data_IF_074381914579
#
_entry.id   IF_074381914579
#
_cell.length_a   1.000
_cell.length_b   1.000
_cell.length_c   1.000
_cell.angle_alpha   90.00
_cell.angle_beta   90.00
_cell.angle_gamma   90.00
#
_symmetry.space_group_name_H-M   'P 1'
#
loop_
_entity.id
_entity.type
_entity.pdbx_description
1 polymer ?
#
# COMPACT_ATOMS: atom_id res chain seq x y z
N UNK A 1 -19.79 14.81 -11.14
CA UNK A 1 -18.53 14.88 -10.61
C UNK A 1 -17.99 14.27 -11.70
N UNK A 2 -16.47 14.52 -12.13
CA UNK A 2 -15.59 14.29 -13.17
C UNK A 2 -15.14 12.58 -12.66
N UNK A 3 -15.49 11.08 -13.56
CA UNK A 3 -15.15 9.93 -12.97
C UNK A 3 -13.81 10.05 -13.10
N UNK A 4 -12.62 10.54 -12.68
CA UNK A 4 -11.20 10.74 -12.96
C UNK A 4 -10.24 8.78 -12.88
N UNK A 5 -11.11 8.05 -12.44
CA UNK A 5 -10.96 6.68 -12.35
C UNK A 5 -12.19 5.87 -12.57
N UNK A 6 -12.48 6.05 -13.98
CA UNK A 6 -13.30 5.45 -14.84
C UNK A 6 -12.50 4.18 -15.06
N UNK A 7 -12.77 2.54 -14.82
CA UNK A 7 -12.40 1.58 -15.85
C UNK A 7 -11.12 1.52 -14.78
N UNK A 8 -10.09 1.85 -14.12
CA UNK A 8 -9.39 1.67 -13.15
C UNK A 8 -9.91 0.09 -12.28
N UNK A 9 -8.76 -0.58 -11.97
CA UNK A 9 -8.74 -1.35 -10.80
C UNK A 9 -7.84 -0.96 -9.85
N UNK A 10 -7.75 -1.05 -8.61
CA UNK A 10 -7.03 -0.34 -7.34
C UNK A 10 -7.05 -1.34 -6.32
N UNK A 11 -6.16 -1.40 -5.82
CA UNK A 11 -5.77 -2.11 -4.32
C UNK A 11 -5.31 -0.89 -3.89
N UNK A 12 -6.10 -0.90 -2.15
CA UNK A 12 -5.36 -0.25 -1.42
C UNK A 12 -5.37 -1.46 -0.20
N UNK A 13 -4.06 -1.34 0.44
CA UNK A 13 -3.55 -2.33 1.56
C UNK A 13 -3.54 -1.41 2.97
N UNK A 14 -4.54 -2.01 4.17
CA UNK A 14 -5.03 -1.28 5.31
C UNK A 14 -6.01 -0.52 5.20
N UNK A 15 -7.02 -0.98 4.27
CA UNK A 15 -8.34 -0.21 3.44
C UNK A 15 -9.09 -0.09 4.95
N UNK A 16 -9.32 -0.85 5.58
CA UNK A 16 -10.51 -1.48 6.73
C UNK A 16 -10.57 0.30 7.88
N UNK A 17 -9.62 1.00 7.82
CA UNK A 17 -9.81 1.85 8.36
C UNK A 17 -8.82 3.59 7.87
N UNK A 18 -9.58 4.55 8.26
CA UNK A 18 -8.34 5.85 8.63
C UNK A 18 -8.03 6.33 6.59
N UNK A 19 -7.09 6.69 6.10
CA UNK A 19 -6.55 6.95 5.40
C UNK A 19 -7.34 5.92 4.12
N UNK A 20 -6.70 4.98 4.40
CA UNK A 20 -7.25 3.34 3.44
C UNK A 20 -8.52 3.91 3.20
N UNK A 21 -9.39 3.67 4.05
CA UNK A 21 -10.73 3.71 3.92
C UNK A 21 -10.93 4.77 3.46
N UNK A 22 -10.84 6.11 3.70
CA UNK A 22 -11.39 6.84 2.78
C UNK A 22 -10.84 7.25 1.33
N UNK A 23 -9.58 7.01 0.97
CA UNK A 23 -8.70 6.70 -0.74
C UNK A 23 -9.67 5.52 -0.90
N UNK A 24 -10.11 4.56 -0.74
CA UNK A 24 -10.90 3.68 -0.94
C UNK A 24 -12.44 4.30 -1.36
N UNK A 25 -13.00 5.14 -0.39
CA UNK A 25 -14.19 5.94 -0.52
C UNK A 25 -14.05 6.52 -1.89
N UNK A 26 -13.01 7.56 -1.91
CA UNK A 26 -12.54 8.52 -3.11
C UNK A 26 -13.09 8.25 -4.07
N UNK A 27 -11.96 6.27 -4.11
CA UNK A 27 -11.83 5.95 -5.48
C UNK A 27 -13.02 5.48 -6.23
N UNK A 28 -13.38 4.64 -5.42
CA UNK A 28 -15.07 4.37 -5.78
C UNK A 28 -15.71 5.78 -6.22
N UNK A 29 -16.24 6.20 -5.59
CA UNK A 29 -16.53 7.66 -6.00
C UNK A 29 -16.46 8.26 -7.61
N UNK A 30 -15.22 8.10 -7.35
CA UNK A 30 -14.63 8.29 -8.82
C UNK A 30 -14.38 6.99 -10.29
N UNK A 31 -15.29 5.89 -9.53
CA UNK A 31 -15.34 4.87 -11.02
C UNK A 31 -14.22 3.98 -10.65
N UNK A 32 -13.31 3.73 -9.83
CA UNK A 32 -12.77 2.54 -10.17
C UNK A 32 -13.77 1.26 -9.38
N UNK A 33 -13.02 0.16 -9.69
CA UNK A 33 -13.08 -1.18 -9.07
C UNK A 33 -12.25 -1.16 -8.13
N UNK A 34 -12.35 -0.95 -7.07
CA UNK A 34 -11.69 -0.72 -5.45
C UNK A 34 -12.19 -2.44 -5.34
N UNK A 35 -10.59 -3.31 -4.50
CA UNK A 35 -9.91 -4.13 -3.28
C UNK A 35 -9.64 -3.45 -2.84
N UNK A 36 -9.64 -3.49 -1.30
CA UNK A 36 -8.92 -2.59 -0.16
C UNK A 36 -8.43 -4.32 0.54
N UNK A 37 -7.54 -4.32 1.41
CA UNK A 37 -6.99 -5.73 2.26
C UNK A 37 -6.57 -4.89 3.43
N UNK A 38 -6.74 -5.57 4.32
CA UNK A 38 -6.23 -5.52 5.97
C UNK A 38 -6.13 -7.01 6.65
N UNK A 39 -5.69 -6.47 7.88
CA UNK A 39 -5.34 -7.55 8.83
C UNK A 39 -6.69 -7.93 9.51
N UNK A 40 -7.52 -6.80 10.01
CA UNK A 40 -8.83 -6.84 10.51
C UNK A 40 -9.62 -7.43 10.10
N UNK A 41 -9.77 -8.40 9.55
CA UNK A 41 -11.10 -9.02 9.06
C UNK A 41 -12.47 -8.31 9.25
N UNK A 42 -12.81 -8.53 10.24
CA UNK A 42 -14.39 -8.08 10.65
C UNK A 42 -14.57 -6.26 9.94
N UNK A 43 -13.61 -5.75 10.27
CA UNK A 43 -13.42 -4.23 9.81
C UNK A 43 -13.67 -4.75 8.10
N UNK A 44 -12.97 -5.22 7.67
CA UNK A 44 -12.27 -5.08 6.28
C UNK A 44 -13.84 -5.42 5.46
N UNK A 45 -14.19 -6.64 6.30
CA UNK A 45 -15.88 -6.76 5.52
C UNK A 45 -16.74 -5.82 5.79
N UNK A 46 -16.85 -4.99 7.21
CA UNK A 46 -17.51 -4.08 7.35
C UNK A 46 -17.83 -3.04 6.55
N UNK A 47 -16.44 -2.72 6.07
CA UNK A 47 -15.93 -1.74 5.07
C UNK A 47 -16.25 -1.32 3.51
N UNK A 48 -16.08 -2.98 3.30
CA UNK A 48 -16.50 -3.48 2.04
C UNK A 48 -17.74 -3.61 1.48
N UNK A 49 -18.57 -3.94 2.60
CA UNK A 49 -20.26 -3.79 2.66
C UNK A 49 -20.55 -2.09 2.81
N UNK A 50 -19.81 -1.71 2.79
CA UNK A 50 -21.09 0.18 3.40
C UNK A 50 -20.46 0.59 2.18
N UNK A 51 -19.32 0.03 1.58
CA UNK A 51 -18.72 1.16 0.31
C UNK A 51 -19.04 0.19 -1.45
N UNK A 52 -19.58 -0.91 -1.36
CA UNK A 52 -19.78 -1.86 -2.12
C UNK A 52 -18.60 -2.63 -2.77
N UNK A 53 -17.74 -2.93 -2.56
CA UNK A 53 -15.96 -2.89 -2.84
C UNK A 53 -15.95 -4.62 -2.54
N UNK A 54 -14.45 -5.09 -2.56
CA UNK A 54 -13.72 -5.95 -2.44
C UNK A 54 -12.70 -6.23 -1.63
N UNK A 55 -13.23 -7.05 -0.51
CA UNK A 55 -12.22 -7.48 0.24
C UNK A 55 -11.28 -8.47 0.50
N UNK A 56 -10.24 -8.69 0.98
CA UNK A 56 -9.33 -9.40 1.26
C UNK A 56 -8.46 -9.47 2.62
N UNK A 57 -8.67 -10.56 3.43
CA UNK A 57 -8.04 -10.66 4.95
C UNK A 57 -6.33 -10.72 4.23
N UNK A 58 -5.46 -9.78 4.97
CA UNK A 58 -4.26 -9.50 4.61
C UNK A 58 -3.38 -9.00 5.44
N UNK A 59 -2.56 -10.18 6.17
CA UNK A 59 -1.01 -9.67 6.69
C UNK A 59 0.00 -9.19 5.86
N UNK A 60 -0.08 -7.88 5.99
CA UNK A 60 1.11 -7.24 4.52
C UNK A 60 2.43 -7.79 4.52
N UNK A 61 2.99 -8.43 5.99
CA UNK A 61 4.05 -8.76 6.83
C UNK A 61 4.31 -10.41 5.23
N UNK A 62 3.26 -11.30 5.09
CA UNK A 62 3.58 -12.44 4.77
C UNK A 62 3.16 -12.14 3.00
N UNK A 63 4.66 -12.72 2.41
CA UNK A 63 4.53 -12.80 0.81
C UNK A 63 3.94 -13.60 0.12
N UNK A 64 3.40 -15.09 0.90
CA UNK A 64 2.12 -15.82 0.07
C UNK A 64 1.11 -15.29 -0.12
N UNK A 65 0.37 -14.49 1.07
CA UNK A 65 -0.90 -13.45 1.18
C UNK A 65 -0.67 -12.83 0.02
N UNK A 66 0.52 -12.02 -0.45
CA UNK A 66 0.27 -10.99 -1.46
C UNK A 66 -0.02 -11.67 -2.81
N UNK A 67 0.88 -13.03 -2.79
CA UNK A 67 0.31 -13.65 -4.16
C UNK A 67 -1.25 -14.10 -4.07
N UNK A 68 -1.51 -14.44 -3.57
CA UNK A 68 -2.96 -15.28 -3.36
C UNK A 68 -4.17 -13.96 -3.52
N UNK A 69 -3.53 -12.73 -2.94
CA UNK A 69 -4.67 -11.19 -3.05
C UNK A 69 -4.13 -10.85 -4.30
N UNK A 70 -2.90 -10.99 -4.78
CA UNK A 70 -2.96 -10.51 -6.41
C UNK A 70 -3.45 -11.48 -7.41
N UNK A 71 -3.24 -12.31 -7.12
CA UNK A 71 -4.05 -13.60 -7.84
C UNK A 71 -5.37 -13.42 -7.55
N UNK A 72 -6.37 -13.06 -6.66
CA UNK A 72 -7.48 -12.66 -6.55
C UNK A 72 -7.96 -11.61 -7.34
N UNK A 73 -7.48 -10.67 -7.34
CA UNK A 73 -7.91 -9.36 -8.12
C UNK A 73 -7.36 -9.94 -9.51
N UNK A 74 -6.60 -10.31 -9.98
CA UNK A 74 -6.59 -11.04 -11.24
C UNK A 74 -7.67 -11.39 -11.93
N UNK A 75 -7.92 -12.51 -10.83
CA UNK A 75 -9.12 -13.39 -11.46
C UNK A 75 -10.84 -12.56 -11.80
N UNK A 76 -11.00 -11.84 -10.59
CA UNK A 76 -12.18 -10.83 -10.89
C UNK A 76 -12.06 -9.91 -11.54
N UNK A 77 -10.80 -9.13 -11.67
CA UNK A 77 -10.81 -7.82 -12.65
C UNK A 77 -10.25 -8.08 -13.35
N UNK A 78 -9.11 -8.99 -14.18
CA UNK A 78 -8.36 -9.32 -15.00
C UNK A 78 -7.17 -7.74 -14.91
N UNK A 79 -7.32 -7.12 -14.17
CA UNK A 79 -6.15 -6.10 -14.32
C UNK A 79 -6.08 -5.52 -12.99
N UNK A 80 -4.65 -4.63 -12.73
CA UNK A 80 -4.56 -3.67 -11.57
C UNK A 80 -3.74 -3.09 -12.34
N UNK A 81 -3.86 -1.53 -11.70
CA UNK A 81 -3.80 0.11 -12.81
C UNK A 81 -3.64 0.57 -11.44
N UNK A 82 -3.92 0.49 -10.09
CA UNK A 82 -3.47 1.10 -8.99
C UNK A 82 -3.23 0.33 -7.50
N UNK A 83 -2.03 0.69 -7.52
CA UNK A 83 -1.61 0.05 -5.64
C UNK A 83 -1.54 1.07 -4.57
N UNK A 84 -1.70 1.07 -3.68
CA UNK A 84 -1.64 1.59 -2.69
C UNK A 84 -1.53 1.48 -1.51
N UNK A 85 0.41 1.07 -1.04
CA UNK A 85 0.41 0.95 0.14
C UNK A 85 0.78 1.85 1.34
N UNK A 86 -0.50 1.27 1.70
CA UNK A 86 -0.93 2.20 3.03
C UNK A 86 -1.32 1.89 4.16
N UNK A 87 -0.96 0.09 4.62
CA UNK A 87 -1.12 -0.45 5.45
C UNK A 87 0.30 0.24 5.88
N UNK A 88 0.42 0.08 7.86
CA UNK A 88 1.53 0.67 8.56
C UNK A 88 1.11 0.76 9.82
N UNK A 89 2.13 0.98 10.97
CA UNK A 89 1.42 1.30 12.14
C UNK A 89 3.04 1.90 12.79
N UNK A 90 3.08 2.51 14.09
CA UNK A 90 3.93 2.84 14.53
C UNK A 90 3.75 3.23 16.11
N UNK A 91 4.95 2.71 17.19
CA UNK A 91 5.04 3.71 18.12
C UNK A 91 5.69 4.43 18.52
N UNK A 92 5.03 5.43 20.29
CA UNK A 92 5.72 6.56 20.81
C UNK A 92 7.19 5.94 21.28
N UNK A 93 8.37 5.84 20.91
CA UNK A 93 9.63 5.11 21.45
C UNK A 93 10.68 5.80 20.65
N UNK A 94 12.14 6.01 22.10
CA UNK A 94 13.14 6.58 21.19
C UNK A 94 14.13 5.35 21.77
N UNK A 95 15.15 5.72 20.75
CA UNK A 95 16.09 4.62 20.22
C UNK A 95 16.69 3.83 21.73
N UNK A 96 16.55 4.18 22.77
CA UNK A 96 16.90 3.32 24.01
C UNK A 96 15.77 2.67 24.37
N UNK A 97 14.55 3.15 24.58
CA UNK A 97 13.60 2.71 24.92
C UNK A 97 12.47 1.47 23.81
N UNK A 98 12.90 1.26 22.34
CA UNK A 98 12.55 0.78 20.90
C UNK A 98 13.45 -0.64 21.37
N UNK A 99 12.03 -1.29 21.86
CA UNK A 99 12.79 -3.01 21.48
C UNK A 99 13.03 -3.58 20.06
N UNK A 100 13.79 -4.18 20.51
CA UNK A 100 14.36 -5.14 18.94
C UNK A 100 13.09 -5.66 18.61
N UNK A 101 12.06 -6.06 19.08
CA UNK A 101 11.21 -6.85 18.65
C UNK A 101 9.86 -5.52 17.67
N UNK A 102 9.96 -4.61 18.72
CA UNK A 102 9.18 -3.54 18.25
C UNK A 102 9.86 -3.00 16.87
N UNK A 103 11.62 -2.31 16.70
CA UNK A 103 12.17 -2.45 15.52
C UNK A 103 11.86 -3.13 14.71
N UNK A 104 11.97 -4.52 14.44
CA UNK A 104 11.55 -5.38 13.31
C UNK A 104 9.86 -5.30 12.86
N UNK A 105 9.05 -5.39 13.64
CA UNK A 105 7.72 -6.00 13.51
C UNK A 105 7.32 -3.70 12.62
N UNK A 106 7.62 -2.67 13.34
CA UNK A 106 7.65 -1.62 12.12
C UNK A 106 8.26 -1.32 11.19
N UNK A 107 9.66 -2.19 11.17
CA UNK A 107 10.42 -2.54 9.55
C UNK A 107 9.29 -3.73 8.98
N UNK A 108 8.76 -4.32 9.17
CA UNK A 108 8.14 -5.58 8.65
C UNK A 108 6.90 -4.67 8.15
N UNK A 109 6.26 -3.98 9.20
CA UNK A 109 5.16 -3.87 8.56
C UNK A 109 4.96 -2.43 7.30
N UNK A 110 5.89 -1.43 7.84
CA UNK A 110 6.09 0.05 7.06
C UNK A 110 6.83 0.13 6.43
N UNK A 111 7.87 -1.12 6.10
CA UNK A 111 9.37 -0.89 4.84
C UNK A 111 8.89 -2.38 3.59
N UNK A 112 8.96 -2.96 4.49
CA UNK A 112 9.51 -4.74 3.55
C UNK A 112 7.91 -4.78 3.08
N UNK A 113 6.76 -4.82 3.70
CA UNK A 113 5.16 -4.64 3.03
C UNK A 113 5.23 -4.33 1.85
N UNK A 114 5.74 -2.78 1.74
CA UNK A 114 5.81 -1.84 0.69
C UNK A 114 6.69 -2.67 -0.31
N UNK A 115 7.89 -2.74 0.24
CA UNK A 115 8.69 -3.63 -1.08
C UNK A 115 7.79 -4.86 -1.43
N UNK A 116 7.13 -5.90 -0.89
CA UNK A 116 6.93 -6.97 -1.40
C UNK A 116 4.89 -6.55 -2.24
N UNK A 117 4.60 -5.23 -1.61
CA UNK A 117 3.35 -4.58 -3.04
C UNK A 117 3.69 -4.59 -3.78
N UNK A 118 5.08 -4.04 -4.25
CA UNK A 118 5.83 -3.20 -5.36
C UNK A 118 6.08 -4.41 -6.07
N UNK A 119 6.78 -5.57 -5.46
CA UNK A 119 7.48 -6.86 -5.88
C UNK A 119 6.33 -7.66 -7.22
N UNK A 120 4.83 -7.60 -5.80
CA UNK A 120 3.96 -8.53 -6.34
C UNK A 120 2.83 -7.73 -7.25
N UNK A 121 2.55 -6.66 -6.84
CA UNK A 121 1.43 -5.94 -7.82
C UNK A 121 2.28 -5.54 -9.54
N UNK A 122 3.32 -5.45 -9.44
CA UNK A 122 4.20 -5.24 -10.53
C UNK A 122 3.99 -6.07 -11.78
N UNK A 123 3.97 -7.16 -11.91
CA UNK A 123 3.63 -8.35 -13.32
C UNK A 123 2.09 -7.99 -13.58
N UNK A 124 1.01 -8.03 -12.88
CA UNK A 124 -0.17 -7.76 -12.89
C UNK A 124 -0.27 -6.38 -13.68
N UNK A 125 0.32 -5.40 -13.04
CA UNK A 125 0.36 -3.96 -13.37
C UNK A 125 1.06 -3.86 -15.02
N UNK A 126 2.12 -4.43 -15.24
CA UNK A 126 2.44 -4.67 -16.44
C UNK A 126 1.94 -4.90 -17.70
N UNK A 127 1.20 -6.36 -17.08
CA UNK A 127 -0.13 -7.31 -18.46
C UNK A 127 -0.84 -5.91 -18.46
N UNK A 128 -1.10 -5.23 -17.67
CA UNK A 128 -2.67 -3.89 -17.81
C UNK A 128 -2.21 -3.20 -18.47
N UNK A 129 -1.16 -2.72 -18.78
CA UNK A 129 -0.43 -1.51 -20.24
C UNK A 129 -0.67 -0.25 -19.33
N UNK A 130 -0.58 -0.21 -18.09
CA UNK A 130 -0.53 0.80 -17.03
C UNK A 130 -0.63 0.44 -15.59
N UNK A 131 -0.03 1.63 -14.61
CA UNK A 131 -0.23 1.59 -13.41
C UNK A 131 0.55 2.48 -12.76
N UNK A 132 -0.02 2.99 -11.37
CA UNK A 132 0.48 4.20 -10.72
C UNK A 132 0.49 3.37 -9.17
N UNK A 133 1.89 3.34 -8.56
CA UNK A 133 2.25 2.90 -7.21
C UNK A 133 2.18 4.43 -6.49
N UNK A 134 1.83 4.21 -5.54
CA UNK A 134 1.24 5.03 -4.20
C UNK A 134 1.93 4.72 -3.07
N UNK A 135 3.10 5.15 -2.59
CA UNK A 135 3.30 4.30 -1.53
C UNK A 135 3.33 5.71 -0.30
N UNK A 136 2.54 5.25 0.85
CA UNK A 136 2.21 6.48 1.97
C UNK A 136 3.57 6.04 3.02
N UNK A 137 4.41 7.50 2.88
CA UNK A 137 5.65 8.11 3.50
C UNK A 137 4.99 8.66 4.80
N UNK A 138 5.86 9.11 5.62
CA UNK A 138 5.86 10.15 6.59
C UNK A 138 6.27 11.49 6.38
N UNK A 139 6.14 12.58 6.53
CA UNK A 139 7.09 13.40 6.80
C UNK A 139 8.43 13.22 7.90
N UNK A 140 8.07 12.05 8.57
CA UNK A 140 8.98 11.28 9.48
C UNK A 140 9.91 10.50 8.40
N UNK A 141 9.87 10.32 7.57
CA UNK A 141 11.28 9.90 6.81
C UNK A 141 11.78 11.13 5.93
N UNK A 142 11.48 12.44 6.24
CA UNK A 142 12.42 13.55 6.29
C UNK A 142 12.63 14.07 7.10
N UNK A 143 12.21 14.38 8.08
CA UNK A 143 12.49 15.30 9.22
C UNK A 143 12.36 14.15 10.81
N UNK A 144 13.53 13.95 11.23
CA UNK A 144 13.41 12.75 12.68
C UNK A 144 12.56 13.53 13.37
N UNK A 145 11.72 12.94 14.37
CA UNK A 145 11.22 13.01 15.71
C UNK A 145 12.49 12.39 16.61
N UNK A 146 12.49 12.94 17.68
CA UNK A 146 13.39 11.86 18.71
C UNK A 146 12.37 10.44 19.77
N UNK A 147 11.17 10.73 19.11
CA UNK A 147 9.93 9.47 19.88
C UNK A 147 9.78 8.36 19.03
N UNK A 148 10.42 8.25 17.88
CA UNK A 148 10.06 7.54 16.73
C UNK A 148 11.32 6.83 15.85
N UNK A 149 12.15 6.66 16.77
CA UNK A 149 13.37 5.60 16.12
C UNK A 149 13.10 4.75 14.84
N UNK A 150 12.54 3.54 15.33
CA UNK A 150 11.86 3.06 14.47
C UNK A 150 10.64 3.37 12.92
N UNK A 151 10.19 3.96 13.29
CA UNK A 151 8.85 4.13 12.14
C UNK A 151 10.08 5.57 11.05
N UNK A 152 10.68 6.67 12.11
CA UNK A 152 11.24 7.38 11.04
C UNK A 152 12.20 6.87 9.94
N UNK A 153 13.05 5.81 10.66
CA UNK A 153 14.03 4.96 9.81
C UNK A 153 13.36 3.94 8.57
N UNK A 154 11.85 3.80 8.91
CA UNK A 154 11.34 2.65 8.09
C UNK A 154 10.45 3.76 6.95
N UNK A 155 9.74 4.93 7.27
CA UNK A 155 9.36 6.19 6.91
C UNK A 155 10.52 6.49 5.26
N UNK A 156 11.84 6.75 5.71
CA UNK A 156 13.02 7.11 5.64
C UNK A 156 13.54 6.00 4.21
N UNK A 157 13.50 4.72 4.58
CA UNK A 157 13.58 3.67 3.89
C UNK A 157 12.21 3.69 2.28
N UNK A 158 11.14 3.46 3.13
CA UNK A 158 10.26 3.75 2.24
C UNK A 158 10.59 4.79 0.78
N UNK A 159 10.57 6.52 1.32
CA UNK A 159 11.01 7.29 0.45
C UNK A 159 12.10 6.49 -0.62
N UNK A 160 13.40 6.16 -0.41
CA UNK A 160 14.47 5.60 -0.85
C UNK A 160 14.27 4.41 -1.52
N UNK A 161 13.10 3.55 -1.10
CA UNK A 161 12.67 1.94 -1.89
C UNK A 161 12.18 2.77 -3.10
N UNK A 162 11.19 3.66 -3.13
CA UNK A 162 10.18 4.24 -3.82
C UNK A 162 10.96 4.70 -5.51
N UNK A 163 12.32 5.31 -4.87
CA UNK A 163 13.07 6.13 -5.91
C UNK A 163 13.79 4.93 -6.88
N UNK A 164 13.99 3.38 -6.17
CA UNK A 164 15.15 2.53 -6.76
C UNK A 164 13.61 2.02 -7.70
N UNK A 165 12.36 1.61 -7.24
CA UNK A 165 11.31 1.36 -7.88
C UNK A 165 11.09 1.81 -9.23
N UNK A 166 10.97 3.38 -8.87
CA UNK A 166 10.54 3.88 -10.11
C UNK A 166 11.68 4.36 -11.27
N UNK A 167 13.07 3.45 -10.80
CA UNK A 167 14.30 3.76 -11.84
C UNK A 167 13.69 2.35 -12.62
N UNK A 168 13.55 1.11 -11.43
CA UNK A 168 13.03 -0.22 -12.48
C UNK A 168 11.80 0.09 -13.23
N UNK A 169 11.14 0.46 -12.92
CA UNK A 169 10.29 0.85 -13.71
C UNK A 169 10.21 1.19 -14.89
N UNK A 170 10.85 2.64 -15.08
CA UNK A 170 11.72 3.33 -16.31
C UNK A 170 12.27 2.50 -17.13
N UNK A 171 13.09 1.67 -17.14
CA UNK A 171 13.69 0.68 -17.73
C UNK A 171 13.32 -0.44 -17.97
N UNK A 172 12.29 -1.35 -17.56
CA UNK A 172 11.78 -2.28 -17.58
C UNK A 172 10.20 -2.08 -18.36
N UNK A 173 9.63 -0.85 -18.05
CA UNK A 173 7.87 -0.80 -18.46
C UNK A 173 8.23 0.99 -18.50
N UNK A 174 8.13 1.94 -19.14
CA UNK A 174 7.43 3.15 -19.17
C UNK A 174 6.07 3.15 -18.54
N UNK A 175 5.31 2.26 -18.62
CA UNK A 175 3.86 2.24 -18.14
C UNK A 175 3.44 2.52 -16.29
N UNK A 176 4.24 2.31 -15.89
CA UNK A 176 4.02 1.80 -14.81
C UNK A 176 4.59 3.38 -13.49
N UNK A 177 4.05 3.95 -13.29
CA UNK A 177 4.55 5.34 -12.66
C UNK A 177 4.34 5.28 -10.92
N UNK A 178 5.09 5.65 -10.23
CA UNK A 178 5.27 5.84 -8.84
C UNK A 178 5.30 7.19 -8.20
N UNK A 179 4.63 7.25 -6.84
CA UNK A 179 4.22 8.51 -6.15
C UNK A 179 4.53 8.02 -5.09
N UNK A 180 5.01 8.95 -4.18
CA UNK A 180 5.32 9.42 -2.59
C UNK A 180 4.57 10.38 -2.28
N UNK A 181 3.73 9.43 -1.16
CA UNK A 181 2.65 10.76 -0.38
C UNK A 181 3.25 10.99 1.56
N UNK A 182 4.01 11.86 1.65
CA UNK A 182 4.12 11.91 2.80
C UNK A 182 2.39 12.86 4.00
N UNK A 183 2.32 12.03 4.79
CA UNK A 183 1.72 12.10 5.81
C UNK A 183 1.96 12.63 7.34
#
# INVERSE_FOLDING_TARGET
MEMRLKDKVALITGGASGFGKETARLFKEHGATVFISDINSERGKTVAKELDIDFFEHDVTDSKRWEEVINGIEAKAGSLNILVNNAGIGFISDVESTTEEDWELVHKVDLDSVFLGCKYALPLMRKSGNGSIINISSISGIVAGHNFAAYNSAKAGVRHLSKSVALHCARTTDLVRLSLIHI
#
